data_IF_902004334477
#
_entry.id   IF_902004334477
#
_cell.length_a   1.000
_cell.length_b   1.000
_cell.length_c   1.000
_cell.angle_alpha   90.00
_cell.angle_beta   90.00
_cell.angle_gamma   90.00
#
_symmetry.space_group_name_H-M   'P 1'
#
loop_
_entity.id
_entity.type
_entity.pdbx_description
1 polymer ?
#
# COMPACT_ATOMS: atom_id res chain seq x y z
N UNK A 1 3.39 -13.99 -1.15
CA UNK A 1 2.33 -12.71 -1.59
C UNK A 1 2.70 -11.78 -0.87
N UNK A 2 3.36 -10.52 -1.50
CA UNK A 2 3.94 -9.36 -0.50
C UNK A 2 3.10 -8.28 -0.70
N UNK A 3 3.19 -7.65 0.21
CA UNK A 3 2.12 -6.34 -0.14
C UNK A 3 3.21 -4.85 0.67
N UNK A 4 4.03 -4.14 -0.13
CA UNK A 4 4.61 -3.43 -0.01
C UNK A 4 3.65 -1.96 0.16
N UNK A 5 3.85 -1.65 1.45
CA UNK A 5 2.87 0.20 1.88
C UNK A 5 4.09 0.55 2.62
N UNK A 6 5.34 0.37 2.76
CA UNK A 6 5.98 0.66 4.46
C UNK A 6 7.02 1.78 3.20
N UNK A 7 7.92 2.28 4.18
CA UNK A 7 9.06 3.26 3.45
C UNK A 7 10.20 2.64 2.96
N UNK A 8 9.84 1.46 2.20
CA UNK A 8 10.92 0.48 1.36
C UNK A 8 10.40 1.49 -0.36
N UNK A 9 11.17 2.17 -0.77
CA UNK A 9 10.60 3.10 -2.04
C UNK A 9 10.41 1.80 -2.93
N UNK A 10 9.65 1.42 -3.89
CA UNK A 10 9.02 1.01 -4.67
C UNK A 10 10.40 1.46 -5.59
N UNK A 11 11.09 0.34 -6.32
CA UNK A 11 12.41 0.19 -7.04
C UNK A 11 11.99 -0.62 -7.86
N UNK A 12 12.64 -0.69 -9.08
CA UNK A 12 12.74 -1.61 -9.83
C UNK A 12 13.56 -3.35 -9.44
N UNK A 13 14.33 -2.67 -8.51
CA UNK A 13 15.54 -4.19 -7.75
C UNK A 13 14.47 -4.59 -6.69
N UNK A 14 13.26 -3.88 -6.23
CA UNK A 14 12.60 -4.57 -5.53
C UNK A 14 11.48 -5.67 -6.03
N UNK A 15 10.85 -5.22 -7.29
CA UNK A 15 10.09 -6.29 -8.23
C UNK A 15 11.13 -7.10 -8.69
N UNK A 16 12.04 -7.05 -9.00
CA UNK A 16 13.37 -7.90 -9.32
C UNK A 16 13.54 -9.31 -8.24
N UNK A 17 13.44 -8.98 -7.14
CA UNK A 17 13.83 -10.01 -5.88
C UNK A 17 12.53 -10.08 -5.75
N UNK A 18 11.58 -9.84 -5.73
CA UNK A 18 9.96 -10.76 -6.08
C UNK A 18 10.04 -11.33 -6.52
N UNK A 19 10.39 -11.53 -8.00
CA UNK A 19 10.23 -11.99 -9.45
C UNK A 19 11.32 -13.41 -8.92
N UNK A 20 12.12 -13.38 -8.00
CA UNK A 20 13.66 -14.25 -7.91
C UNK A 20 13.18 -15.01 -6.40
N UNK A 21 12.20 -14.43 -5.90
CA UNK A 21 11.84 -15.81 -5.14
C UNK A 21 10.33 -16.21 -5.06
N UNK A 22 9.94 -16.15 -6.54
CA UNK A 22 8.83 -16.78 -7.35
C UNK A 22 7.12 -15.89 -6.53
N UNK A 23 7.77 -14.78 -5.48
CA UNK A 23 6.45 -14.63 -4.91
C UNK A 23 5.47 -13.51 -5.95
N UNK A 24 4.63 -13.42 -5.73
CA UNK A 24 3.70 -11.64 -6.09
C UNK A 24 3.61 -10.39 -5.20
N UNK A 25 3.64 -9.43 -5.62
CA UNK A 25 3.76 -8.09 -4.91
C UNK A 25 2.62 -7.12 -6.04
N UNK A 26 1.84 -6.83 -4.43
CA UNK A 26 1.19 -5.28 -4.57
C UNK A 26 1.34 -4.27 -3.90
N UNK A 27 1.78 -2.66 -4.75
CA UNK A 27 2.95 -2.11 -4.34
C UNK A 27 2.03 -0.77 -4.70
N UNK A 28 1.99 -0.22 -3.39
CA UNK A 28 1.04 1.69 -3.86
C UNK A 28 1.97 2.25 -4.52
N UNK A 29 1.51 3.19 -5.37
CA UNK A 29 2.52 4.35 -6.41
C UNK A 29 2.50 5.11 -5.01
N UNK A 30 3.78 5.86 -4.81
CA UNK A 30 3.61 7.05 -4.16
C UNK A 30 3.80 7.99 -5.12
N UNK A 31 3.84 9.35 -4.63
CA UNK A 31 4.19 10.76 -5.44
C UNK A 31 5.56 10.85 -6.01
N UNK A 32 6.66 10.21 -5.81
CA UNK A 32 7.96 10.28 -6.40
C UNK A 32 8.22 9.46 -7.54
N UNK A 33 7.02 8.21 -7.55
CA UNK A 33 7.17 7.94 -9.07
C UNK A 33 6.16 8.27 -9.88
N UNK A 34 6.87 9.64 -10.61
CA UNK A 34 5.58 10.41 -11.03
C UNK A 34 5.26 9.85 -12.67
N UNK A 35 6.47 9.15 -13.16
CA UNK A 35 6.47 8.38 -14.92
C UNK A 35 4.94 7.12 -14.24
N UNK A 36 5.30 6.19 -13.44
CA UNK A 36 4.65 5.24 -13.16
C UNK A 36 3.65 5.51 -12.59
N UNK A 37 2.88 6.45 -11.74
CA UNK A 37 1.85 7.45 -11.51
C UNK A 37 0.72 8.19 -12.33
N UNK A 38 1.83 8.78 -13.03
CA UNK A 38 1.03 9.16 -14.53
C UNK A 38 0.55 8.32 -15.26
N UNK A 39 1.04 7.15 -15.50
CA UNK A 39 0.56 6.08 -16.87
C UNK A 39 -0.49 5.30 -15.50
N UNK A 40 -0.38 5.26 -14.73
CA UNK A 40 -1.87 4.47 -14.24
C UNK A 40 -3.08 5.84 -14.01
N UNK A 41 -2.50 6.87 -13.79
CA UNK A 41 -3.92 7.72 -14.26
C UNK A 41 -4.09 8.01 -15.72
N UNK A 42 -3.08 7.91 -16.79
CA UNK A 42 -3.54 8.10 -17.94
C UNK A 42 -4.65 6.54 -18.35
N UNK A 43 -4.18 5.38 -18.25
CA UNK A 43 -4.56 4.34 -18.63
C UNK A 43 -6.07 4.42 -17.82
N UNK A 44 -6.37 4.50 -16.71
CA UNK A 44 -7.81 5.09 -15.79
C UNK A 44 -8.52 5.90 -16.26
N UNK A 45 -8.32 6.79 -16.75
CA UNK A 45 -9.11 7.48 -17.13
C UNK A 45 -9.40 7.46 -18.82
N UNK A 46 -8.97 6.65 -19.78
CA UNK A 46 -9.00 6.04 -21.05
C UNK A 46 -9.15 5.13 -21.06
N UNK A 47 -9.37 3.79 -20.43
CA UNK A 47 -9.48 2.27 -20.57
C UNK A 47 -11.33 1.95 -19.34
N UNK A 48 -11.39 1.11 -19.73
CA UNK A 48 -12.67 0.54 -19.02
C UNK A 48 -11.60 -0.17 -17.91
N UNK A 49 -12.16 -0.44 -16.72
CA UNK A 49 -11.74 -1.48 -15.86
C UNK A 49 -12.19 -2.54 -16.16
N UNK A 50 -11.11 -3.69 -16.07
CA UNK A 50 -11.72 -4.97 -16.18
C UNK A 50 -12.54 -5.66 -15.07
N UNK A 51 -12.54 -5.21 -13.89
CA UNK A 51 -13.30 -5.65 -12.94
C UNK A 51 -13.80 -4.09 -12.06
N UNK A 52 -14.38 -4.60 -11.27
CA UNK A 52 -14.89 -3.49 -10.25
C UNK A 52 -15.57 -3.68 -8.96
N UNK A 53 -15.30 -3.26 -7.84
CA UNK A 53 -15.58 -3.24 -7.05
C UNK A 53 -15.94 -2.29 -5.52
N UNK A 54 -17.23 -2.02 -5.32
CA UNK A 54 -17.47 -0.91 -4.12
C UNK A 54 -17.78 -1.98 -3.16
N UNK A 55 -17.10 -1.23 -1.83
CA UNK A 55 -17.12 -2.14 -0.91
C UNK A 55 -18.35 -1.08 0.36
N UNK A 56 -19.01 -2.17 0.78
CA UNK A 56 -20.29 -1.71 1.67
C UNK A 56 -19.40 -0.44 2.28
N UNK A 57 -20.49 0.72 2.82
CA UNK A 57 -20.36 1.85 3.79
C UNK A 57 -19.57 0.98 4.85
N UNK A 58 -18.13 1.21 5.38
CA UNK A 58 -18.33 1.14 7.28
C UNK A 58 -18.37 2.14 8.14
N UNK A 59 -19.41 1.93 9.01
CA UNK A 59 -19.21 3.07 9.88
C UNK A 59 -18.45 2.81 11.46
N UNK A 60 -17.58 3.28 11.25
CA UNK A 60 -16.61 3.25 12.76
C UNK A 60 -16.50 4.53 13.31
N UNK A 61 -16.83 4.40 14.62
CA UNK A 61 -15.55 5.51 15.07
C UNK A 61 -15.91 7.10 15.11
N UNK A 62 -18.05 7.34 14.54
CA UNK A 62 -17.97 8.36 13.72
C UNK A 62 -17.41 8.92 12.70
N UNK A 63 -16.98 7.87 11.86
CA UNK A 63 -16.68 7.69 10.49
C UNK A 63 -17.75 6.77 9.54
N UNK A 64 -17.52 7.47 8.35
CA UNK A 64 -18.71 6.88 7.26
C UNK A 64 -17.40 7.04 6.06
N UNK A 65 -16.84 5.37 5.70
CA UNK A 65 -16.32 5.58 5.00
C UNK A 65 -16.52 4.34 3.99
N UNK A 66 -16.29 4.50 2.30
CA UNK A 66 -16.66 3.49 1.53
C UNK A 66 -15.74 3.68 0.65
N UNK A 67 -15.30 2.36 0.07
CA UNK A 67 -13.94 2.82 -1.18
C UNK A 67 -14.55 1.72 -2.42
N UNK A 68 -14.26 2.27 -3.61
CA UNK A 68 -14.46 1.63 -5.02
C UNK A 68 -13.05 1.50 -5.54
N UNK A 69 -12.90 0.01 -6.02
CA UNK A 69 -11.48 -0.19 -6.34
C UNK A 69 -11.95 -0.62 -7.81
N UNK A 70 -10.97 -0.17 -8.76
CA UNK A 70 -11.27 -0.85 -10.55
C UNK A 70 -9.68 -1.26 -10.67
N UNK A 71 -9.99 -2.26 -11.25
CA UNK A 71 -8.66 -3.07 -12.10
C UNK A 71 -8.34 -2.60 -13.26
N UNK A 72 -7.18 -2.20 -13.53
CA UNK A 72 -7.04 -1.80 -15.01
C UNK A 72 -5.55 -2.91 -15.54
N UNK A 73 -6.40 -3.41 -16.98
CA UNK A 73 -4.70 -3.91 -17.36
C UNK A 73 -3.65 -3.29 -18.11
N UNK A 74 -2.39 -3.52 -17.93
CA UNK A 74 -1.37 -2.87 -18.59
C UNK A 74 -1.44 -3.78 -20.28
N UNK A 75 -1.82 -3.05 -21.15
CA UNK A 75 -1.48 -3.88 -22.63
C UNK A 75 0.18 -3.85 -22.70
N UNK A 76 0.44 -5.38 -22.93
CA UNK A 76 1.11 -6.08 -23.28
C UNK A 76 2.48 -4.83 -24.50
N UNK A 77 1.63 -4.22 -25.74
CA UNK A 77 2.00 -3.64 -26.82
C UNK A 77 3.16 -2.30 -25.65
N UNK A 78 2.01 -1.49 -24.91
CA UNK A 78 2.71 -0.67 -24.12
C UNK A 78 3.44 -0.80 -23.76
N UNK A 79 4.05 -1.81 -23.19
CA UNK A 79 5.08 -2.36 -22.47
C UNK A 79 6.36 -2.63 -23.28
N UNK A 80 6.51 -3.04 -24.24
CA UNK A 80 7.00 -3.26 -25.34
C UNK A 80 7.90 -1.57 -26.00
N UNK A 81 7.05 -1.12 -26.05
CA UNK A 81 7.33 0.24 -27.36
C UNK A 81 7.69 1.49 -26.30
N UNK A 82 7.16 1.22 -25.03
CA UNK A 82 7.66 2.94 -24.31
C UNK A 82 8.71 2.80 -23.35
N UNK A 83 9.66 3.50 -23.36
CA UNK A 83 11.20 2.89 -22.35
C UNK A 83 10.63 3.48 -20.60
N UNK A 84 9.65 4.03 -20.79
CA UNK A 84 9.12 4.03 -19.54
C UNK A 84 9.37 2.71 -18.83
N UNK A 85 8.48 2.08 -19.37
CA UNK A 85 8.61 0.57 -18.70
C UNK A 85 9.32 0.00 -18.68
N UNK A 86 10.85 -0.28 -19.22
CA UNK A 86 12.04 -0.75 -18.59
C UNK A 86 12.25 -0.63 -17.34
N UNK A 87 12.23 -2.56 -16.66
CA UNK A 87 12.25 -2.47 -15.43
C UNK A 87 11.36 -2.67 -14.44
N UNK A 88 9.56 -2.27 -15.52
CA UNK A 88 8.67 -2.47 -14.71
C UNK A 88 8.01 -3.59 -15.52
N UNK A 89 8.71 -4.83 -16.47
CA UNK A 89 8.03 -5.74 -16.65
C UNK A 89 7.45 -6.83 -16.94
N UNK A 90 7.22 -7.06 -15.40
CA UNK A 90 6.63 -7.87 -14.22
C UNK A 90 5.09 -7.33 -13.78
N UNK A 91 4.74 -6.18 -13.83
CA UNK A 91 3.93 -5.23 -13.26
C UNK A 91 2.94 -5.94 -14.44
N UNK A 92 1.45 -6.17 -14.24
CA UNK A 92 0.54 -7.10 -15.32
C UNK A 92 -0.60 -5.96 -15.30
N UNK A 93 -1.13 -5.13 -14.06
CA UNK A 93 -2.11 -4.30 -13.84
C UNK A 93 -1.85 -3.20 -13.10
N UNK A 94 -3.03 -2.33 -13.36
CA UNK A 94 -2.91 -1.01 -12.10
C UNK A 94 -4.19 -1.53 -11.17
N UNK A 95 -4.12 -1.20 -10.20
CA UNK A 95 -5.21 -0.55 -8.93
C UNK A 95 -5.79 0.71 -8.51
N UNK A 96 -7.05 1.46 -9.08
CA UNK A 96 -6.94 2.08 -8.72
C UNK A 96 -7.72 2.25 -7.62
N UNK A 97 -7.62 3.00 -6.34
CA UNK A 97 -8.42 2.87 -5.57
C UNK A 97 -8.96 4.18 -4.39
N UNK A 98 -9.97 4.38 -4.95
CA UNK A 98 -10.55 5.62 -4.34
C UNK A 98 -11.56 5.78 -3.14
N UNK A 99 -11.02 5.93 -2.17
CA UNK A 99 -11.47 6.14 -0.98
C UNK A 99 -12.34 7.58 -0.84
N UNK A 100 -13.55 6.74 -0.30
CA UNK A 100 -14.06 8.38 0.21
C UNK A 100 -14.65 8.64 1.50
N UNK A 101 -14.83 9.38 2.26
CA UNK A 101 -14.79 9.29 4.06
C UNK A 101 -15.53 11.08 4.22
N UNK A 102 -16.03 10.26 5.32
CA UNK A 102 -17.32 12.03 6.07
C UNK A 102 -17.11 11.73 7.10
N UNK A 103 -16.61 12.86 8.05
CA UNK A 103 -17.01 12.64 9.13
C UNK A 103 -17.88 12.81 10.18
N UNK A 104 -18.72 12.56 10.81
CA UNK A 104 -19.80 12.88 11.79
C UNK A 104 -19.08 14.04 13.13
N UNK A 105 -19.70 15.41 12.81
CA UNK A 105 -19.80 16.20 13.43
C UNK A 105 -21.16 16.18 14.76
N UNK A 106 -20.16 15.95 16.07
CA UNK A 106 -21.27 15.95 17.43
C UNK A 106 -22.06 17.24 17.21
N UNK A 107 -21.23 18.47 17.15
CA UNK A 107 -22.33 19.57 17.64
C UNK A 107 -22.74 19.81 16.67
N UNK A 108 -22.86 19.29 15.50
CA UNK A 108 -24.07 20.09 13.98
C UNK A 108 -24.69 18.39 13.86
N UNK A 109 -24.41 17.35 14.30
CA UNK A 109 -25.30 16.12 14.34
C UNK A 109 -25.41 15.74 12.84
N UNK A 110 -24.60 15.97 12.12
CA UNK A 110 -24.91 15.75 10.85
C UNK A 110 -22.55 15.35 10.35
N UNK A 111 -23.15 14.83 9.04
CA UNK A 111 -21.69 14.57 8.06
C UNK A 111 -21.32 15.62 7.47
N UNK A 112 -19.94 15.56 7.70
CA UNK A 112 -19.42 16.64 7.16
C UNK A 112 -19.44 16.23 5.76
N UNK A 113 -18.95 17.24 4.82
CA UNK A 113 -18.79 16.94 3.33
C UNK A 113 -17.82 15.48 3.22
N UNK A 114 -18.11 15.09 2.04
CA UNK A 114 -16.64 13.97 1.69
C UNK A 114 -15.53 14.15 1.46
N UNK A 115 -14.37 13.76 1.78
CA UNK A 115 -13.21 14.01 1.50
C UNK A 115 -12.46 12.64 0.31
N UNK A 116 -12.84 12.91 -0.89
CA UNK A 116 -12.19 11.57 -1.65
C UNK A 116 -10.35 12.02 -1.51
N UNK A 117 -9.99 10.64 -1.80
CA UNK A 117 -8.52 10.48 -2.04
C UNK A 117 -8.58 8.71 -2.76
N UNK A 118 -8.06 9.45 -4.19
CA UNK A 118 -7.59 8.02 -4.64
C UNK A 118 -5.74 7.68 -4.65
N UNK A 119 -5.68 6.69 -4.84
CA UNK A 119 -4.44 6.17 -4.57
C UNK A 119 -4.51 4.67 -5.75
N UNK A 120 -3.24 4.58 -6.21
CA UNK A 120 -3.32 4.12 -7.31
C UNK A 120 -1.67 2.54 -6.81
N UNK A 121 -2.18 1.49 -7.10
CA UNK A 121 -1.24 0.09 -6.90
C UNK A 121 -0.82 -0.16 -8.21
N UNK A 122 0.17 -1.22 -8.02
CA UNK A 122 0.81 -1.43 -8.97
C UNK A 122 0.57 -3.31 -8.65
N UNK A 123 0.56 -4.06 -9.49
CA UNK A 123 0.40 -5.69 -9.17
C UNK A 123 1.42 -6.68 -10.09
N UNK A 124 2.26 -7.26 -9.81
CA UNK A 124 3.01 -8.46 -11.02
C UNK A 124 2.21 -9.69 -11.05
N UNK A 125 0.69 -9.90 -10.51
CA UNK A 125 -0.86 -10.99 -10.70
C UNK A 125 -2.16 -9.88 -11.01
N UNK A 126 -2.74 -10.82 -11.60
CA UNK A 126 -3.85 -10.25 -12.13
C UNK A 126 -5.10 -10.75 -11.06
N UNK A 127 -5.86 -10.38 -10.00
CA UNK A 127 -6.55 -10.55 -9.67
C UNK A 127 -8.12 -9.78 -9.74
N UNK A 128 -9.16 -10.06 -9.35
CA UNK A 128 -10.59 -9.72 -9.44
C UNK A 128 -10.84 -8.24 -8.53
N UNK A 129 -11.51 -7.53 -8.54
CA UNK A 129 -11.15 -6.45 -8.13
C UNK A 129 -11.48 -6.52 -6.15
N UNK A 130 -12.38 -7.10 -5.53
CA UNK A 130 -12.35 -8.10 -4.91
C UNK A 130 -11.23 -7.97 -4.24
N UNK A 131 -10.36 -9.38 -4.04
CA UNK A 131 -9.73 -10.19 -3.81
C UNK A 131 -8.54 -8.81 -3.64
N UNK A 132 -8.62 -7.73 -4.65
CA UNK A 132 -7.40 -6.64 -4.31
C UNK A 132 -7.56 -5.87 -3.17
N UNK A 133 -9.34 -5.92 -3.33
CA UNK A 133 -9.94 -4.82 -1.70
C UNK A 133 -9.21 -5.85 -0.23
N UNK A 134 -9.32 -7.21 -0.32
CA UNK A 134 -9.26 -7.73 0.82
C UNK A 134 -7.39 -7.54 1.33
N UNK A 135 -6.67 -7.95 0.07
CA UNK A 135 -5.11 -7.98 0.18
C UNK A 135 -4.82 -6.33 0.61
N UNK A 136 -5.54 -5.08 0.06
CA UNK A 136 -5.27 -4.27 0.86
C UNK A 136 -5.19 -3.76 1.90
N UNK A 137 -6.06 -4.37 2.01
CA UNK A 137 -6.95 -3.92 3.81
C UNK A 137 -6.42 -5.12 4.80
N UNK A 138 -5.73 -6.26 4.35
CA UNK A 138 -5.53 -6.78 5.40
C UNK A 138 -4.03 -6.60 5.86
N UNK A 139 -3.34 -6.46 4.55
CA UNK A 139 -2.24 -5.35 4.89
C UNK A 139 -2.19 -3.99 5.93
N UNK A 140 -3.10 -3.15 5.68
CA UNK A 140 -3.36 -2.41 6.39
C UNK A 140 -3.65 -2.39 8.02
N UNK A 141 -4.42 -4.12 8.09
CA UNK A 141 -5.03 -4.56 9.22
C UNK A 141 -3.27 -5.09 10.10
N UNK A 142 -2.38 -5.31 9.67
CA UNK A 142 -1.31 -5.46 10.24
C UNK A 142 -0.53 -4.65 10.36
N UNK A 143 -0.44 -3.44 9.62
CA UNK A 143 0.17 -2.51 10.11
C UNK A 143 -0.18 -1.74 11.24
N UNK A 144 -1.43 -1.33 11.09
CA UNK A 144 -2.03 -0.83 12.40
C UNK A 144 -1.93 -1.38 13.63
N UNK A 145 -2.22 -2.89 13.29
CA UNK A 145 -2.05 -3.96 14.97
C UNK A 145 -0.36 -3.99 15.32
N UNK A 146 0.44 -4.33 14.31
CA UNK A 146 1.61 -4.54 14.79
C UNK A 146 2.59 -3.54 14.84
N UNK A 147 2.40 -2.36 13.90
CA UNK A 147 3.13 -1.23 13.89
C UNK A 147 3.20 -0.05 15.46
N UNK A 148 1.77 0.12 15.64
CA UNK A 148 0.84 0.49 16.27
C UNK A 148 1.26 0.29 17.59
N UNK A 149 1.85 -1.20 18.23
CA UNK A 149 1.93 -1.65 19.60
C UNK A 149 3.29 -1.25 19.31
N UNK A 150 4.43 -1.19 18.34
CA UNK A 150 5.60 -1.21 18.36
C UNK A 150 5.94 0.44 19.29
N UNK A 151 5.22 1.18 18.75
CA UNK A 151 5.26 2.41 18.69
C UNK A 151 5.12 3.63 20.02
N UNK A 152 3.83 2.76 20.10
CA UNK A 152 3.32 3.52 21.48
C UNK A 152 3.18 2.59 22.52
N UNK A 153 3.67 1.25 22.65
CA UNK A 153 3.93 0.43 24.15
C UNK A 153 5.64 -0.07 23.94
N UNK A 154 6.29 -0.16 22.87
CA UNK A 154 7.88 -0.23 22.51
C UNK A 154 8.61 1.15 22.77
N UNK A 155 7.76 2.27 22.44
CA UNK A 155 8.71 3.39 22.22
C UNK A 155 9.81 3.51 21.44
N UNK A 156 9.16 2.83 20.31
CA UNK A 156 10.69 2.03 19.51
C UNK A 156 11.44 4.01 18.84
N UNK A 157 10.27 4.41 18.16
CA UNK A 157 10.23 5.71 17.63
C UNK A 157 11.16 6.59 18.43
N UNK A 158 11.30 6.29 19.51
CA UNK A 158 11.33 7.74 20.62
C UNK A 158 12.92 7.10 21.14
N UNK A 159 13.64 5.62 20.39
CA UNK A 159 14.63 5.29 20.85
C UNK A 159 15.91 6.08 19.97
N UNK A 160 16.91 6.28 20.72
CA UNK A 160 17.84 7.36 20.02
C UNK A 160 19.28 6.14 19.93
N UNK A 161 18.74 5.38 19.56
CA UNK A 161 19.68 4.28 19.72
C UNK A 161 20.25 4.27 18.25
N UNK A 162 20.80 4.71 17.21
CA UNK A 162 21.38 4.58 15.63
C UNK A 162 21.98 3.41 15.88
N UNK A 163 21.91 2.47 15.39
CA UNK A 163 22.75 1.19 15.08
C UNK A 163 23.50 1.43 13.54
N UNK A 164 24.47 1.59 13.44
CA UNK A 164 25.23 1.62 12.18
C UNK A 164 24.56 0.46 11.44
N UNK A 165 24.19 -0.21 10.67
CA UNK A 165 24.80 -1.37 10.03
C UNK A 165 25.76 -2.27 10.08
N UNK A 166 25.98 -3.19 10.46
CA UNK A 166 27.18 -4.15 10.67
C UNK A 166 27.88 -4.13 11.93
N UNK A 167 27.80 -3.35 13.07
CA UNK A 167 27.95 -3.71 14.18
C UNK A 167 26.84 -4.07 15.44
N UNK A 168 27.06 -5.49 15.66
CA UNK A 168 26.28 -6.10 16.26
C UNK A 168 27.31 -5.92 18.01
N UNK A 169 26.79 -5.10 18.74
CA UNK A 169 27.44 -4.76 19.82
C UNK A 169 26.91 -5.56 20.74
N UNK A 170 27.62 -6.38 21.21
CA UNK A 170 26.83 -6.99 22.72
C UNK A 170 26.81 -6.52 24.05
N UNK A 171 27.01 -5.67 24.02
CA UNK A 171 26.79 -3.72 25.25
C UNK A 171 26.11 -3.26 25.17
N UNK A 172 24.59 -4.15 24.99
CA UNK A 172 23.29 -3.13 24.94
C UNK A 172 22.67 -4.21 26.30
N UNK A 173 22.80 -3.65 27.09
CA UNK A 173 22.28 -3.50 29.04
C UNK A 173 20.50 -3.69 28.97
N UNK A 174 19.51 -3.30 27.68
CA UNK A 174 18.51 -3.68 28.01
C UNK A 174 18.03 -5.49 27.33
N UNK A 175 19.34 -5.94 26.53
CA UNK A 175 18.97 -7.24 26.27
C UNK A 175 18.98 -8.38 27.60
N UNK A 176 19.40 -7.80 28.62
CA UNK A 176 19.66 -8.48 29.88
C UNK A 176 18.43 -9.05 30.88
N UNK A 177 17.65 -8.20 30.61
CA UNK A 177 16.31 -8.26 31.51
C UNK A 177 15.40 -9.17 30.84
N UNK A 178 15.39 -10.07 29.76
CA UNK A 178 14.16 -10.63 29.61
C UNK A 178 14.51 -12.29 29.18
N UNK A 179 15.12 -12.84 29.78
CA UNK A 179 15.38 -13.89 29.88
C UNK A 179 16.19 -14.59 31.59
N UNK A 180 15.63 -14.04 32.71
CA UNK A 180 15.50 -14.78 33.65
C UNK A 180 14.11 -13.91 34.72
N UNK A 181 12.94 -14.57 34.42
CA UNK A 181 11.82 -15.59 35.90
C UNK A 181 10.86 -15.74 34.77
#
# INVERSE_FOLDING_TARGET
MYIYNGCFALSKKTLEAVKQTKNDAVIQVKPNQKSLLNSAKFISEHNTPLTSFTQRPNKKHGRLETRKLEVFAIPELSKSLDKKWKGWESVVCFVRVERNRKLFNTKKKEYNKSKTKVSYYISTKLFDAKTFAEIIQGHWGIENKVNHVKDVQFKEDLSRIRIKPGIFSAKNPRSRSAYFQ
#
